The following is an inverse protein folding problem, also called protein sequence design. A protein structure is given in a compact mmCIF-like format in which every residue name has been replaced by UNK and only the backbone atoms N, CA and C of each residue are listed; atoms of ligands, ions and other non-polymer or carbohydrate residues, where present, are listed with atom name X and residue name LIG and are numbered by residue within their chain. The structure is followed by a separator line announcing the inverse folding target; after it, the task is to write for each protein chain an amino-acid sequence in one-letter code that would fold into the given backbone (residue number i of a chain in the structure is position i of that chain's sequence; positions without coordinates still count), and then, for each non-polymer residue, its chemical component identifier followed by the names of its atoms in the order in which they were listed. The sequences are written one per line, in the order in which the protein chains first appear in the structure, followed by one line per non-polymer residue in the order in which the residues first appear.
data_IF_631720930037
#
_entry.id   IF_631720930037
#
_cell.length_a   1.000
_cell.length_b   1.000
_cell.length_c   1.000
_cell.angle_alpha   90.00
_cell.angle_beta   90.00
_cell.angle_gamma   90.00
#
_symmetry.space_group_name_H-M   'P 1'
#
loop_
_entity.id
_entity.type
_entity.pdbx_description
1 polymer ?
#
# COMPACT_ATOMS: atom_id res chain seq x y z
N UNK A 1 -13.78 3.44 3.16
CA UNK A 1 -12.19 3.37 3.20
C UNK A 1 -11.40 2.80 4.33
N UNK A 2 -10.29 2.04 4.03
CA UNK A 2 -9.27 2.29 5.18
C UNK A 2 -8.49 3.68 5.47
N UNK A 3 -8.48 3.90 6.47
CA UNK A 3 -7.26 5.29 6.24
C UNK A 3 -6.22 5.12 5.92
N UNK A 4 -5.02 6.32 5.51
CA UNK A 4 -3.98 5.80 5.44
C UNK A 4 -3.13 6.15 6.37
N UNK A 5 -2.23 5.14 6.25
CA UNK A 5 -1.74 4.79 7.47
C UNK A 5 -2.68 3.74 8.42
N UNK A 6 -3.46 3.31 8.34
CA UNK A 6 -3.97 2.72 9.17
C UNK A 6 -3.66 1.18 9.31
N UNK A 7 -3.40 -0.04 10.37
CA UNK A 7 -2.97 -1.35 9.98
C UNK A 7 -4.30 -1.57 10.38
N UNK A 8 -4.70 -2.75 9.37
CA UNK A 8 -6.22 -3.38 9.95
C UNK A 8 -5.77 -5.03 9.62
N UNK A 9 -6.39 -5.96 10.72
CA UNK A 9 -5.70 -7.11 10.18
C UNK A 9 -7.47 -7.85 9.48
N UNK A 10 -7.49 -9.22 8.64
CA UNK A 10 -8.36 -9.90 7.82
C UNK A 10 -8.30 -11.29 8.10
N UNK A 11 -9.26 -12.15 8.80
CA UNK A 11 -10.95 -11.18 9.06
C UNK A 11 -11.04 -10.53 10.03
N UNK A 12 -11.83 -9.11 9.81
CA UNK A 12 -12.46 -8.31 10.50
C UNK A 12 -13.98 -8.60 10.59
N UNK A 13 -14.51 -9.22 12.23
CA UNK A 13 -15.42 -9.06 12.20
C UNK A 13 -16.72 -9.40 11.19
N UNK A 14 -16.42 -10.45 10.49
CA UNK A 14 -17.35 -11.12 9.51
C UNK A 14 -16.97 -12.39 9.55
N UNK A 15 -18.52 -13.00 9.56
CA UNK A 15 -18.58 -14.23 10.45
C UNK A 15 -17.65 -15.23 9.30
N UNK A 16 -16.62 -15.84 9.22
CA UNK A 16 -15.43 -16.71 8.84
C UNK A 16 -16.46 -17.66 7.99
N UNK A 17 -17.17 -18.11 8.23
CA UNK A 17 -17.58 -19.46 7.89
C UNK A 17 -18.33 -18.83 6.42
N UNK A 18 -19.17 -17.95 6.82
CA UNK A 18 -20.23 -17.52 5.68
C UNK A 18 -19.09 -16.94 4.32
N UNK A 19 -17.90 -15.90 4.92
CA UNK A 19 -17.02 -14.83 3.87
C UNK A 19 -16.28 -16.37 2.99
N UNK A 20 -15.75 -17.52 3.57
CA UNK A 20 -15.21 -19.00 3.16
C UNK A 20 -15.97 -19.87 2.20
N UNK A 21 -17.59 -19.25 2.27
CA UNK A 21 -18.06 -20.04 1.16
C UNK A 21 -18.65 -19.08 -0.21
N UNK A 22 -18.17 -17.70 0.08
CA UNK A 22 -18.09 -17.06 -1.04
C UNK A 22 -17.22 -17.58 -2.41
N UNK A 23 -17.48 -17.31 -3.41
CA UNK A 23 -16.64 -17.58 -4.92
C UNK A 23 -15.12 -16.97 -4.30
N UNK A 24 -15.31 -15.36 -4.26
CA UNK A 24 -13.87 -14.77 -3.37
C UNK A 24 -13.04 -15.61 -3.16
N UNK A 25 -13.28 -16.51 -1.85
CA UNK A 25 -12.63 -16.80 -0.94
C UNK A 25 -12.04 -18.59 -2.11
N UNK A 26 -13.11 -19.17 -2.09
CA UNK A 26 -12.98 -20.21 -2.93
C UNK A 26 -12.01 -20.01 -4.12
N UNK A 27 -12.68 -19.33 -5.09
CA UNK A 27 -11.67 -19.32 -6.88
C UNK A 27 -10.36 -18.24 -6.23
N UNK A 28 -10.19 -17.23 -5.17
CA UNK A 28 -8.72 -16.64 -5.45
C UNK A 28 -8.10 -16.49 -4.14
N UNK A 29 -8.55 -16.79 -2.92
CA UNK A 29 -7.96 -16.60 -1.34
C UNK A 29 -7.47 -18.04 -0.97
N UNK A 30 -7.88 -18.76 -1.27
CA UNK A 30 -8.26 -20.42 -0.97
C UNK A 30 -6.64 -20.86 -1.77
N UNK A 31 -7.13 -20.59 -2.83
CA UNK A 31 -5.71 -21.50 -4.24
C UNK A 31 -4.57 -20.71 -3.27
N UNK A 32 -4.77 -19.52 -3.14
CA UNK A 32 -3.15 -18.73 -2.67
C UNK A 32 -2.69 -18.76 -1.41
N UNK A 33 -3.28 -19.65 -0.42
CA UNK A 33 -3.26 -19.67 0.55
C UNK A 33 -3.14 -18.37 1.78
N UNK A 34 -4.40 -17.62 1.60
CA UNK A 34 -4.63 -16.30 2.08
C UNK A 34 -5.33 -16.33 3.31
N UNK A 35 -5.36 -17.32 4.33
CA UNK A 35 -6.10 -17.02 5.34
C UNK A 35 -6.11 -16.67 6.59
N UNK A 36 -5.13 -15.66 6.53
CA UNK A 36 -5.38 -14.54 7.63
C UNK A 36 -4.00 -13.32 6.71
N UNK A 37 -4.78 -12.28 7.24
CA UNK A 37 -3.97 -10.95 6.54
C UNK A 37 -3.83 -9.78 7.51
N UNK A 38 -2.52 -8.94 7.29
CA UNK A 38 -2.28 -7.71 8.15
C UNK A 38 -2.11 -6.82 6.68
N UNK A 39 -3.04 -5.78 6.63
CA UNK A 39 -3.18 -4.60 5.77
C UNK A 39 -2.70 -3.16 6.08
N UNK A 40 -2.40 -2.49 5.15
CA UNK A 40 -1.92 -1.28 5.45
C UNK A 40 -1.96 -0.56 4.21
N UNK A 41 -3.27 0.81 4.03
CA UNK A 41 -3.18 1.88 3.34
C UNK A 41 -1.91 2.62 3.10
N UNK A 42 -1.40 2.50 2.04
CA UNK A 42 -0.73 3.40 1.86
C UNK A 42 -0.59 4.91 1.05
N UNK A 43 -1.75 4.64 0.60
CA UNK A 43 -2.04 5.82 -0.60
C UNK A 43 -3.67 6.05 -0.92
N UNK A 44 -4.07 7.07 -0.81
CA UNK A 44 -6.10 7.14 -1.31
C UNK A 44 -5.51 8.52 -2.32
N UNK A 45 -5.95 8.37 -3.16
CA UNK A 45 -6.10 9.51 -4.00
C UNK A 45 -7.32 9.16 -5.00
N UNK A 46 -7.93 10.50 -5.56
CA UNK A 46 -9.17 10.40 -6.51
C UNK A 46 -8.10 9.21 -7.59
N UNK A 47 -7.10 9.01 -8.38
CA UNK A 47 -6.85 8.45 -9.58
C UNK A 47 -5.68 7.13 -8.64
N UNK A 48 -5.40 6.71 -7.92
CA UNK A 48 -4.81 5.79 -7.09
C UNK A 48 -5.41 5.32 -5.75
N UNK A 49 -5.54 3.99 -5.18
CA UNK A 49 -5.31 3.51 -3.98
C UNK A 49 -3.96 2.72 -4.11
N UNK A 50 -2.95 2.64 -2.86
CA UNK A 50 -2.08 1.67 -2.49
C UNK A 50 -2.02 0.47 -1.38
N UNK A 51 -2.09 -0.33 -1.24
CA UNK A 51 -2.79 -1.25 -0.34
C UNK A 51 -1.25 -1.90 0.07
N UNK A 52 -0.76 -2.07 0.89
CA UNK A 52 0.37 -3.60 1.57
C UNK A 52 -0.53 -4.44 2.13
N UNK A 53 -0.41 -5.45 1.34
CA UNK A 53 -1.35 -6.91 2.09
C UNK A 53 -0.24 -7.66 2.75
N UNK A 54 0.39 -8.46 3.93
CA UNK A 54 0.54 -9.60 4.17
C UNK A 54 0.20 -10.65 4.15
N UNK A 55 0.17 -11.92 3.64
CA UNK A 55 -1.16 -12.58 3.74
C UNK A 55 -0.25 -13.97 4.73
N UNK A 56 -1.07 -14.94 5.44
CA UNK A 56 -0.47 -15.92 6.12
C UNK A 56 -1.24 -16.88 5.99
N UNK A 57 -0.44 -17.92 5.79
CA UNK A 57 -1.00 -19.15 5.22
C UNK A 57 -1.98 -20.21 6.59
N UNK A 58 -2.67 -21.17 6.05
CA UNK A 58 -3.70 -22.05 6.66
C UNK A 58 -3.13 -22.79 7.99
N UNK A 59 -1.45 -22.98 7.64
CA UNK A 59 -0.50 -23.26 8.38
C UNK A 59 0.36 -22.43 9.57
N UNK A 60 -0.27 -21.06 9.62
CA UNK A 60 0.54 -19.69 10.42
C UNK A 60 -0.25 -19.47 10.92
N UNK A 61 -0.37 -18.94 12.07
CA UNK A 61 -1.29 -18.79 13.36
C UNK A 61 -1.61 -17.03 13.00
N UNK A 62 -2.72 -16.73 13.16
CA UNK A 62 -3.41 -15.71 12.71
C UNK A 62 -2.71 -14.76 12.85
N UNK A 63 -2.34 -13.28 13.15
CA UNK A 63 -1.83 -12.04 13.28
C UNK A 63 -2.09 -12.01 14.71
N UNK A 64 -1.06 -11.43 15.84
CA UNK A 64 -1.31 -10.51 17.10
C UNK A 64 -1.19 -9.27 17.29
N UNK A 65 -1.26 -8.94 18.57
CA UNK A 65 -1.26 -7.35 19.24
C UNK A 65 0.37 -6.92 18.72
N UNK A 66 1.45 -8.19 18.65
CA UNK A 66 3.04 -7.98 18.61
C UNK A 66 3.21 -7.47 16.92
N UNK A 67 2.34 -8.30 15.95
CA UNK A 67 2.39 -8.36 14.25
C UNK A 67 2.19 -7.10 14.10
N UNK A 68 1.10 -6.40 14.78
CA UNK A 68 0.13 -5.24 14.54
C UNK A 68 0.87 -4.20 15.09
N UNK A 69 0.98 -3.99 15.77
CA UNK A 69 2.42 -3.10 16.49
C UNK A 69 4.21 -3.07 15.73
N UNK A 70 4.10 -3.93 15.37
CA UNK A 70 5.56 -4.35 14.49
C UNK A 70 5.21 -3.35 13.16
N UNK A 71 4.11 -3.74 12.87
CA UNK A 71 3.91 -2.81 11.05
C UNK A 71 3.36 -1.80 11.22
N UNK A 72 2.41 -1.32 12.26
CA UNK A 72 2.64 0.17 12.96
C UNK A 72 3.70 0.45 12.89
N UNK A 73 4.76 0.44 13.18
CA UNK A 73 6.37 1.01 13.61
C UNK A 73 6.90 1.25 12.79
N UNK A 74 6.75 0.25 10.99
CA UNK A 74 7.42 0.26 9.81
C UNK A 74 6.03 1.31 8.40
N UNK A 75 5.00 1.34 9.23
CA UNK A 75 4.43 2.28 8.16
C UNK A 75 4.60 3.97 7.78
N UNK A 76 5.36 4.58 8.85
CA UNK A 76 5.77 5.87 8.67
C UNK A 76 7.22 5.68 8.04
N UNK A 77 7.43 4.88 7.69
CA UNK A 77 9.03 4.57 6.41
C UNK A 77 8.23 4.78 5.08
N UNK A 78 7.36 3.78 4.96
CA UNK A 78 6.64 3.33 3.90
C UNK A 78 6.20 4.32 3.17
N UNK A 79 5.41 5.15 3.56
CA UNK A 79 4.46 6.40 3.69
C UNK A 79 5.37 7.07 3.20
N UNK A 80 6.78 7.40 3.59
CA UNK A 80 7.92 8.57 3.01
C UNK A 80 8.65 7.93 2.26
N UNK A 81 8.95 6.56 2.25
CA UNK A 81 9.56 5.86 0.80
C UNK A 81 8.31 6.27 -0.20
N UNK A 82 7.14 6.43 -0.52
CA UNK A 82 6.39 6.03 -1.59
C UNK A 82 6.17 7.87 -2.08
N UNK A 83 6.19 9.03 -0.68
CA UNK A 83 6.42 10.04 -1.10
C UNK A 83 7.74 10.11 -1.82
N UNK A 84 8.86 9.94 -1.28
CA UNK A 84 10.08 10.04 -1.98
C UNK A 84 10.02 9.52 -3.78
N UNK A 85 9.47 8.06 -3.64
CA UNK A 85 9.50 7.58 -4.78
C UNK A 85 8.59 8.53 -6.09
N UNK A 86 7.41 9.22 -5.67
CA UNK A 86 6.63 9.72 -6.46
C UNK A 86 7.23 11.06 -6.61
N UNK A 87 8.19 11.29 -5.96
CA UNK A 87 8.42 12.97 -6.18
C UNK A 87 9.73 12.76 -7.10
N UNK A 88 10.48 11.20 -7.32
CA UNK A 88 11.44 10.99 -8.13
C UNK A 88 10.83 10.90 -9.56
N UNK A 89 10.02 10.25 -9.43
CA UNK A 89 9.03 10.34 -10.75
C UNK A 89 8.43 11.22 -11.41
N UNK A 90 8.15 12.24 -11.31
CA UNK A 90 7.54 13.81 -10.87
C UNK A 90 8.81 14.25 -11.70
N UNK A 91 9.84 14.24 -11.10
CA UNK A 91 10.77 14.76 -11.44
C UNK A 91 11.69 14.49 -12.81
N UNK A 92 11.91 13.13 -13.08
CA UNK A 92 12.04 12.29 -14.30
C UNK A 92 11.19 12.33 -15.34
N UNK A 93 10.27 12.62 -15.42
CA UNK A 93 8.92 13.32 -15.91
C UNK A 93 9.11 14.27 -16.89
N UNK A 94 9.15 14.89 -16.25
CA UNK A 94 9.26 16.57 -16.36
C UNK A 94 11.04 16.17 -17.43
N UNK A 95 11.75 15.78 -16.52
CA UNK A 95 13.49 15.56 -17.40
C UNK A 95 13.39 15.24 -18.57
N UNK A 96 12.55 14.15 -18.49
CA UNK A 96 11.94 13.67 -19.96
C UNK A 96 11.08 14.47 -21.01
N UNK A 97 10.03 15.15 -20.67
CA UNK A 97 9.80 15.93 -21.88
C UNK A 97 10.35 17.25 -21.72
N UNK A 98 11.48 17.74 -21.16
CA UNK A 98 12.20 18.87 -21.26
C UNK A 98 13.16 18.31 -22.91
N UNK A 99 13.80 16.97 -22.73
CA UNK A 99 14.38 16.82 -23.40
C UNK A 99 14.44 16.68 -25.04
N UNK A 100 13.24 16.92 -24.81
CA UNK A 100 12.47 17.00 -26.47
C UNK A 100 12.13 18.32 -27.21
N UNK A 101 12.70 19.64 -26.04
CA UNK A 101 12.71 20.91 -26.37
C UNK A 101 14.12 21.21 -27.08
N UNK A 102 14.06 21.90 -27.92
CA UNK A 102 15.40 22.72 -29.18
C UNK A 102 16.09 23.47 -28.20
N UNK A 103 16.09 24.14 -26.77
CA UNK A 103 16.47 25.24 -26.06
C UNK A 103 16.28 24.41 -24.66
N UNK A 104 17.76 24.87 -23.89
CA UNK A 104 18.00 24.75 -22.56
C UNK A 104 17.45 25.38 -22.07
N UNK A 105 17.06 23.91 -20.55
CA UNK A 105 15.99 24.27 -20.06
C UNK A 105 16.98 24.23 -18.43
N UNK A 106 16.49 25.18 -17.28
CA UNK A 106 16.69 25.35 -16.22
C UNK A 106 15.86 25.45 -15.42
N UNK A 107 15.87 24.45 -14.15
CA UNK A 107 14.92 24.36 -13.00
C UNK A 107 15.42 25.24 -11.94
N UNK A 108 14.80 26.04 -11.39
CA UNK A 108 15.08 26.61 -10.18
C UNK A 108 14.07 26.37 -9.06
N UNK A 109 14.44 26.13 -7.75
CA UNK A 109 13.68 25.68 -7.00
C UNK A 109 12.99 27.33 -5.98
N UNK A 110 11.82 27.28 -6.48
CA UNK A 110 10.96 28.35 -5.82
C UNK A 110 10.45 28.63 -4.25
N UNK A 111 11.15 28.34 -3.59
CA UNK A 111 11.21 28.52 -1.98
C UNK A 111 11.10 29.97 -1.92
N UNK A 112 9.72 30.20 -1.76
CA UNK A 112 9.86 31.85 -0.68
C UNK A 112 9.20 31.40 0.47
N UNK A 113 10.66 31.97 1.55
CA UNK A 113 10.10 32.09 2.87
C UNK A 113 8.95 32.47 3.32
#
# INVERSE_FOLDING_TARGET
AIPVGAVTHWPMGLDVAAFRRRELWQDWLRPRDMYHGLACNLLSSSSANWLLSIDRGSRQGAFDNADIDLLQKMVPHMLRAGQIGRQMESTSALASAFSHLSFGVFLVNGHQH
#
